data_IF_178101617325
#
_entry.id   IF_178101617325
#
_cell.length_a   1.000
_cell.length_b   1.000
_cell.length_c   1.000
_cell.angle_alpha   90.00
_cell.angle_beta   90.00
_cell.angle_gamma   90.00
#
_symmetry.space_group_name_H-M   'P 1'
#
loop_
_entity.id
_entity.type
_entity.pdbx_description
1 polymer ?
#
# COMPACT_ATOMS: atom_id res chain seq x y z
N UNK A 1 -6.25 1.09 2.24
CA UNK A 1 -7.36 1.33 0.90
C UNK A 1 -7.51 2.74 1.00
N UNK A 2 -8.76 3.26 1.97
CA UNK A 2 -9.38 4.26 1.63
C UNK A 2 -8.43 5.56 1.30
N UNK A 3 -7.10 5.51 1.99
CA UNK A 3 -6.73 6.73 1.78
C UNK A 3 -5.52 6.94 0.44
N UNK A 4 -5.52 5.74 0.16
CA UNK A 4 -4.58 5.08 -1.61
C UNK A 4 -5.55 5.72 -2.27
N UNK A 5 -6.95 5.04 -2.40
CA UNK A 5 -8.26 5.28 -3.44
C UNK A 5 -8.59 6.32 -3.41
N UNK A 6 -8.19 7.47 -2.04
CA UNK A 6 -8.53 9.35 -2.02
C UNK A 6 -6.95 9.87 -3.21
N UNK A 7 -5.90 8.95 -3.09
CA UNK A 7 -4.69 9.51 -3.90
C UNK A 7 -5.20 9.38 -5.03
N UNK A 8 -5.62 8.05 -5.59
CA UNK A 8 -6.42 7.91 -6.71
C UNK A 8 -7.34 8.96 -7.37
N UNK A 9 -8.08 9.07 -7.03
CA UNK A 9 -9.14 10.05 -7.54
C UNK A 9 -9.08 11.24 -7.48
N UNK A 10 -8.00 11.31 -6.16
CA UNK A 10 -7.52 13.00 -6.99
C UNK A 10 -6.15 13.18 -8.40
N UNK A 11 -5.26 11.91 -8.17
CA UNK A 11 -4.40 11.55 -9.24
C UNK A 11 -5.53 11.64 -10.25
N UNK A 12 -6.34 11.16 -10.81
CA UNK A 12 -7.00 10.98 -12.15
C UNK A 12 -7.89 12.39 -12.12
N UNK A 13 -8.44 13.02 -11.43
CA UNK A 13 -8.98 14.50 -11.49
C UNK A 13 -8.24 15.31 -12.35
N UNK A 14 -6.43 15.34 -12.00
CA UNK A 14 -5.50 15.87 -12.96
C UNK A 14 -5.47 15.14 -14.21
N UNK A 15 -6.06 14.38 -14.93
CA UNK A 15 -5.66 13.47 -16.08
C UNK A 15 -4.68 12.32 -15.89
N UNK A 16 -3.96 12.29 -14.84
CA UNK A 16 -3.22 11.15 -14.32
C UNK A 16 -3.78 9.54 -14.63
N UNK A 17 -3.12 8.95 -14.93
CA UNK A 17 -3.48 7.48 -15.26
C UNK A 17 -2.39 6.52 -13.96
N UNK A 18 -3.55 5.75 -13.50
CA UNK A 18 -3.57 4.96 -12.20
C UNK A 18 -3.69 3.36 -12.44
N UNK A 19 -2.90 2.30 -11.79
CA UNK A 19 -3.09 1.11 -11.52
C UNK A 19 -3.28 0.84 -9.71
N UNK A 20 -4.02 -0.19 -9.77
CA UNK A 20 -4.22 -0.78 -8.12
C UNK A 20 -3.66 -2.49 -8.41
N UNK A 21 -2.78 -2.65 -7.64
CA UNK A 21 -2.58 -4.39 -8.02
C UNK A 21 -3.15 -4.60 -6.09
N UNK A 22 -4.33 -5.19 -6.72
CA UNK A 22 -4.76 -6.22 -5.59
C UNK A 22 -4.49 -7.75 -5.15
N UNK A 23 -3.93 -7.84 -4.73
CA UNK A 23 -2.87 -8.59 -3.98
C UNK A 23 -3.86 -9.09 -2.86
N UNK A 24 -4.58 -8.42 -2.15
CA UNK A 24 -5.47 -8.85 -1.28
C UNK A 24 -6.60 -9.43 -1.06
N UNK A 25 -6.80 -9.30 -2.72
CA UNK A 25 -8.45 -10.18 -3.19
C UNK A 25 -9.26 -8.74 -3.19
N UNK A 26 -9.39 -7.96 -2.22
CA UNK A 26 -10.83 -7.22 -1.53
C UNK A 26 -10.56 -6.32 -1.95
N UNK A 27 -10.49 -5.83 -2.85
CA UNK A 27 -10.63 -4.18 -3.78
C UNK A 27 -12.67 -4.04 -3.91
N UNK A 28 -13.13 -3.71 -3.34
CA UNK A 28 -15.05 -2.78 -3.60
C UNK A 28 -15.03 -2.25 -4.90
N UNK A 29 -15.32 -2.72 -5.87
CA UNK A 29 -15.47 -1.63 -7.10
C UNK A 29 -16.38 -0.08 -6.51
N UNK A 30 -17.67 -0.74 -5.84
CA UNK A 30 -18.63 0.30 -5.86
C UNK A 30 -18.69 1.58 -4.84
N UNK A 31 -17.55 1.03 -3.53
CA UNK A 31 -16.61 1.80 -2.62
C UNK A 31 -15.91 2.51 -3.68
N UNK A 32 -14.95 1.83 -4.21
CA UNK A 32 -14.15 3.21 -4.84
C UNK A 32 -14.82 4.07 -5.78
N UNK A 33 -15.89 3.38 -6.67
CA UNK A 33 -16.74 4.60 -7.38
C UNK A 33 -17.03 5.89 -6.38
N UNK A 34 -17.79 4.92 -5.48
CA UNK A 34 -18.25 6.62 -4.37
C UNK A 34 -17.31 7.79 -3.64
N UNK A 35 -16.13 6.71 -3.71
CA UNK A 35 -15.06 7.91 -3.24
C UNK A 35 -14.57 8.45 -4.24
N UNK A 36 -15.34 8.74 -5.33
CA UNK A 36 -14.64 9.51 -6.50
C UNK A 36 -13.53 8.81 -7.04
N UNK A 37 -13.42 7.66 -7.08
CA UNK A 37 -12.39 6.92 -8.26
C UNK A 37 -13.22 6.59 -9.92
N UNK A 38 -12.54 6.70 -10.65
CA UNK A 38 -13.12 6.55 -12.02
C UNK A 38 -12.76 4.85 -12.41
N UNK A 39 -13.42 4.42 -11.89
CA UNK A 39 -13.33 2.82 -12.19
C UNK A 39 -13.05 2.84 -13.74
N UNK A 40 -13.64 2.84 -14.22
CA UNK A 40 -13.71 2.60 -16.04
C UNK A 40 -12.05 2.77 -16.77
N UNK A 41 -11.60 3.73 -16.15
CA UNK A 41 -10.06 4.07 -16.26
C UNK A 41 -8.91 3.43 -15.68
N UNK A 42 -9.51 2.73 -13.85
CA UNK A 42 -8.49 2.45 -13.55
C UNK A 42 -7.84 0.98 -14.10
N UNK A 43 -6.69 1.09 -13.91
CA UNK A 43 -5.64 -0.75 -14.46
C UNK A 43 -6.13 -1.07 -13.09
N UNK A 44 -6.97 -2.14 -12.85
CA UNK A 44 -6.92 -3.07 -11.78
C UNK A 44 -6.12 -4.76 -12.26
N UNK A 45 -5.10 -5.33 -11.33
CA UNK A 45 -4.89 -6.62 -11.35
C UNK A 45 -4.76 -7.21 -10.07
N UNK A 46 -5.08 -8.64 -10.31
CA UNK A 46 -5.00 -9.16 -9.00
C UNK A 46 -4.07 -10.66 -9.50
N UNK A 47 -3.17 -10.14 -8.81
CA UNK A 47 -1.92 -11.30 -9.05
C UNK A 47 -2.02 -12.51 -8.36
N UNK A 48 -1.59 -13.68 -8.83
CA UNK A 48 -1.44 -15.05 -8.54
C UNK A 48 -0.47 -14.90 -7.11
N UNK A 49 0.93 -14.42 -7.78
CA UNK A 49 2.25 -14.88 -6.61
C UNK A 49 2.47 -13.16 -6.41
N UNK A 50 3.76 -12.95 -5.41
CA UNK A 50 4.31 -11.64 -5.29
C UNK A 50 5.15 -11.61 -6.53
N UNK A 51 5.95 -12.03 -7.04
CA UNK A 51 6.96 -12.17 -7.92
C UNK A 51 5.92 -11.52 -9.23
N UNK A 52 4.88 -12.02 -9.97
CA UNK A 52 4.32 -11.67 -10.90
C UNK A 52 3.53 -9.56 -10.43
N UNK A 53 2.88 -9.92 -9.29
CA UNK A 53 2.77 -8.37 -8.90
C UNK A 53 3.95 -7.51 -8.90
N UNK A 54 4.81 -7.39 -8.82
CA UNK A 54 5.98 -6.95 -8.71
C UNK A 54 6.67 -6.61 -10.09
N UNK A 55 6.81 -8.07 -11.25
CA UNK A 55 6.65 -7.70 -12.30
C UNK A 55 5.43 -6.59 -13.36
N UNK A 56 4.25 -7.11 -12.72
CA UNK A 56 3.25 -5.98 -13.52
C UNK A 56 4.06 -4.45 -13.24
N UNK A 57 3.95 -4.57 -11.51
CA UNK A 57 4.53 -2.79 -11.58
C UNK A 57 5.55 -2.75 -11.93
N UNK A 58 6.46 -3.16 -12.60
CA UNK A 58 8.07 -3.27 -13.08
C UNK A 58 7.73 -2.97 -14.44
N UNK A 59 6.75 -3.59 -15.30
CA UNK A 59 6.30 -3.79 -16.90
C UNK A 59 5.44 -1.75 -16.83
N UNK A 60 4.38 -1.86 -15.81
CA UNK A 60 3.68 -0.87 -15.73
C UNK A 60 4.36 0.30 -15.38
N UNK A 61 5.88 0.63 -15.04
CA UNK A 61 6.39 1.92 -14.43
C UNK A 61 7.29 1.90 -15.50
N UNK A 62 7.92 0.58 -16.68
CA UNK A 62 9.09 0.97 -17.66
C UNK A 62 7.92 1.16 -19.29
N UNK A 63 6.67 1.31 -18.89
CA UNK A 63 5.85 1.48 -20.10
C UNK A 63 5.51 3.31 -20.62
N UNK A 64 6.35 3.62 -19.11
CA UNK A 64 6.01 5.09 -18.86
C UNK A 64 4.66 5.99 -19.18
N UNK A 65 3.72 4.67 -19.16
CA UNK A 65 2.42 5.21 -19.29
C UNK A 65 1.35 5.70 -17.72
N UNK A 66 1.94 4.79 -16.35
CA UNK A 66 1.20 5.05 -15.39
C UNK A 66 2.18 6.12 -14.63
N UNK A 67 1.17 6.43 -13.83
CA UNK A 67 1.97 7.80 -13.12
C UNK A 67 1.87 7.71 -11.62
N UNK A 68 0.32 6.79 -11.22
CA UNK A 68 0.64 6.19 -9.36
C UNK A 68 0.21 5.15 -9.71
N UNK A 69 0.50 3.81 -9.12
CA UNK A 69 0.49 2.68 -8.86
C UNK A 69 0.42 1.95 -7.37
N UNK A 70 -0.68 1.03 -6.78
CA UNK A 70 -1.39 1.15 -5.45
C UNK A 70 -0.69 -0.14 -5.38
N UNK A 71 0.02 -1.38 -4.72
CA UNK A 71 0.25 -2.42 -4.13
C UNK A 71 -0.37 -2.96 -2.86
N UNK A 72 -1.58 -3.21 -2.73
CA UNK A 72 -2.51 -3.79 -1.61
C UNK A 72 -2.44 -5.31 -1.27
N UNK A 73 -2.05 -6.04 -0.57
CA UNK A 73 -0.66 -5.49 -0.16
C UNK A 73 0.42 -5.97 0.17
N UNK A 74 1.50 -5.55 1.19
CA UNK A 74 2.64 -6.23 0.96
C UNK A 74 2.72 -7.55 1.66
N UNK A 75 1.63 -7.78 2.03
CA UNK A 75 1.45 -8.96 3.73
C UNK A 75 0.98 -9.81 2.82
N UNK A 76 0.27 -9.98 1.18
CA UNK A 76 -0.25 -10.76 0.54
C UNK A 76 0.70 -10.63 -0.60
N UNK A 77 1.80 -10.25 -0.85
CA UNK A 77 2.37 -11.00 -1.62
C UNK A 77 3.64 -12.12 -1.31
N UNK A 78 2.87 -13.27 -1.63
CA UNK A 78 3.11 -14.84 -1.18
C UNK A 78 4.06 -14.98 -2.46
N UNK A 79 5.66 -15.13 -2.26
CA UNK A 79 6.06 -15.84 -3.17
C UNK A 79 5.77 -17.11 -3.53
N UNK A 80 6.29 -17.27 -5.13
CA UNK A 80 5.39 -18.66 -5.77
C UNK A 80 5.66 -20.01 -5.09
N UNK A 81 6.93 -20.40 -4.33
CA UNK A 81 7.35 -20.99 -3.96
C UNK A 81 6.97 -21.26 -2.44
N UNK A 82 6.32 -20.28 -2.06
CA UNK A 82 5.16 -20.42 -0.99
C UNK A 82 4.01 -21.30 -1.14
N UNK A 83 3.79 -20.68 -2.07
CA UNK A 83 2.15 -20.74 -2.78
C UNK A 83 2.38 -22.17 -3.36
N UNK A 84 3.28 -22.80 -4.44
CA UNK A 84 3.17 -24.53 -4.34
C UNK A 84 3.78 -25.34 -3.39
N UNK A 85 3.84 -24.56 -2.42
CA UNK A 85 4.40 -25.53 -1.41
C UNK A 85 3.54 -26.38 -0.18
N UNK A 86 3.56 -26.74 0.99
CA UNK A 86 2.70 -26.84 1.87
C UNK A 86 2.41 -26.31 2.97
N UNK A 87 1.12 -26.22 3.78
CA UNK A 87 1.20 -25.58 4.72
C UNK A 87 1.90 -25.80 5.91
N UNK A 88 2.97 -25.37 6.06
CA UNK A 88 3.71 -25.76 7.08
C UNK A 88 5.27 -25.67 6.48
N UNK A 89 5.60 -25.38 5.04
CA UNK A 89 7.00 -25.60 4.75
C UNK A 89 7.78 -24.50 5.42
N UNK A 90 8.85 -24.44 5.67
CA UNK A 90 9.99 -23.57 5.65
C UNK A 90 10.09 -22.68 4.88
N UNK A 91 10.11 -21.19 4.15
CA UNK A 91 10.66 -20.94 3.21
C UNK A 91 11.06 -19.55 4.18
N UNK A 92 11.88 -19.48 4.81
CA UNK A 92 13.14 -18.64 6.06
C UNK A 92 13.04 -17.15 5.33
N UNK A 93 12.53 -16.29 4.79
CA UNK A 93 12.96 -15.03 4.62
C UNK A 93 13.19 -14.75 3.39
N UNK A 94 12.38 -15.52 2.49
CA UNK A 94 11.36 -16.07 1.14
C UNK A 94 11.12 -14.42 0.87
N UNK A 95 9.88 -14.19 0.78
CA UNK A 95 9.21 -12.56 1.19
C UNK A 95 10.07 -11.62 0.92
N UNK A 96 11.44 -11.83 2.27
CA UNK A 96 12.23 -10.67 2.69
C UNK A 96 13.45 -10.14 1.47
N UNK A 97 13.13 -11.48 0.67
CA UNK A 97 14.57 -11.67 -0.64
C UNK A 97 14.09 -10.89 -1.88
N UNK A 98 12.62 -11.14 -2.12
CA UNK A 98 12.11 -10.78 -3.04
C UNK A 98 11.75 -9.37 -2.95
N UNK A 99 11.27 -9.29 -2.11
CA UNK A 99 10.84 -7.82 -1.73
C UNK A 99 12.55 -6.95 -1.97
N UNK A 100 13.34 -7.37 -1.24
CA UNK A 100 14.93 -6.77 -1.53
C UNK A 100 15.22 -6.02 -3.42
N UNK A 101 14.82 -7.38 -4.04
CA UNK A 101 15.32 -7.52 -5.40
C UNK A 101 14.23 -6.73 -6.03
N UNK A 102 13.13 -6.64 -6.00
CA UNK A 102 12.21 -6.22 -6.14
C UNK A 102 12.50 -4.26 -6.66
N UNK A 103 13.11 -4.33 -5.06
CA UNK A 103 13.29 -2.75 -4.65
C UNK A 103 14.29 -2.01 -5.31
N UNK A 104 15.39 -3.27 -5.50
CA UNK A 104 16.32 -2.05 -6.41
C UNK A 104 16.38 -2.06 -7.64
N UNK A 105 15.19 -2.93 -8.37
CA UNK A 105 14.92 -2.97 -10.25
C UNK A 105 14.09 -1.82 -10.03
N UNK A 106 13.16 -1.74 -8.95
CA UNK A 106 11.77 -0.69 -9.00
C UNK A 106 12.41 0.81 -9.17
N UNK A 107 13.49 1.11 -7.74
CA UNK A 107 13.94 2.65 -7.83
C UNK A 107 14.38 3.23 -9.18
N UNK A 108 15.32 2.80 -9.76
CA UNK A 108 15.62 3.26 -11.07
C UNK A 108 14.39 3.61 -11.93
N UNK A 109 13.52 2.69 -11.94
CA UNK A 109 12.59 2.58 -13.11
C UNK A 109 11.70 3.73 -13.24
N UNK A 110 11.04 3.81 -11.55
CA UNK A 110 10.21 4.44 -10.87
C UNK A 110 10.70 5.80 -10.90
N UNK A 111 12.04 6.27 -11.24
CA UNK A 111 13.03 7.80 -10.75
C UNK A 111 12.55 8.23 -12.02
N UNK A 112 13.11 7.14 -13.13
CA UNK A 112 13.11 7.64 -14.53
C UNK A 112 11.95 7.92 -15.55
N UNK A 113 10.43 7.49 -14.74
CA UNK A 113 9.51 7.32 -15.86
C UNK A 113 8.48 8.26 -14.51
N UNK A 114 9.08 8.86 -13.90
CA UNK A 114 8.16 9.67 -12.63
C UNK A 114 6.68 9.53 -12.16
N UNK A 115 6.96 7.64 -11.70
CA UNK A 115 5.76 7.10 -11.18
C UNK A 115 6.14 7.06 -9.79
N UNK A 116 4.80 7.51 -8.98
CA UNK A 116 5.03 7.08 -7.73
C UNK A 116 4.27 5.85 -7.55
N UNK A 117 5.10 5.08 -6.76
CA UNK A 117 4.29 3.58 -6.14
C UNK A 117 4.03 3.86 -4.89
N UNK A 118 3.15 2.99 -4.48
CA UNK A 118 2.64 3.61 -3.18
C UNK A 118 2.41 1.37 -2.56
N UNK A 119 2.84 1.60 -1.39
CA UNK A 119 2.86 -0.04 -1.20
C UNK A 119 1.99 0.28 0.44
N UNK A 120 0.80 -0.34 0.67
CA UNK A 120 0.07 -0.81 1.96
C UNK A 120 1.10 -1.95 2.48
N UNK A 121 0.85 -1.86 3.95
CA UNK A 121 1.80 -3.09 4.56
C UNK A 121 0.71 -3.17 5.90
N UNK A 122 0.75 -4.12 6.37
CA UNK A 122 0.21 -4.91 7.92
C UNK A 122 0.93 -4.59 8.49
N UNK A 123 0.45 -4.52 10.59
CA UNK A 123 1.33 -4.54 11.42
C UNK A 123 0.97 -5.87 11.51
N UNK A 124 2.26 -6.45 11.96
CA UNK A 124 2.61 -7.60 12.88
C UNK A 124 3.83 -7.16 14.13
N UNK A 125 3.52 -8.27 15.04
CA UNK A 125 4.12 -7.90 16.73
C UNK A 125 5.48 -9.23 16.14
N UNK A 126 6.63 -8.90 16.87
CA UNK A 126 7.65 -9.36 16.89
C UNK A 126 8.26 -9.76 18.47
N UNK A 127 7.85 -11.19 17.85
CA UNK A 127 8.05 -12.20 19.50
C UNK A 127 9.54 -11.95 19.82
N UNK A 128 9.61 -12.01 20.94
CA UNK A 128 11.21 -12.05 21.73
C UNK A 128 11.66 -10.61 22.29
N UNK A 129 10.66 -9.23 21.23
CA UNK A 129 11.33 -7.94 21.94
C UNK A 129 10.72 -7.71 23.28
N UNK A 130 11.98 -7.17 24.70
CA UNK A 130 11.89 -7.09 25.60
C UNK A 130 11.68 -5.58 26.08
N UNK A 131 12.15 -5.12 25.22
CA UNK A 131 12.10 -3.27 25.33
C UNK A 131 12.31 -2.77 24.06
N UNK A 132 11.17 -1.49 24.11
CA UNK A 132 10.65 -0.64 22.89
C UNK A 132 9.42 -1.64 22.54
N UNK A 133 9.26 -0.63 21.01
CA UNK A 133 7.76 -1.10 20.06
C UNK A 133 8.07 -2.51 19.25
N UNK A 134 7.23 -3.24 19.93
CA UNK A 134 7.09 -4.82 19.36
C UNK A 134 6.78 -4.56 17.73
N UNK A 135 6.17 -3.58 17.61
CA UNK A 135 5.40 -3.52 16.34
C UNK A 135 5.85 -3.62 15.11
N UNK A 136 6.26 -4.28 13.68
CA UNK A 136 6.92 -4.71 12.67
C UNK A 136 6.05 -4.45 11.35
N UNK A 137 6.23 -4.53 10.09
CA UNK A 137 5.60 -4.55 8.92
C UNK A 137 6.32 -5.63 8.55
N UNK A 138 5.15 -6.47 7.21
CA UNK A 138 5.55 -7.64 6.39
C UNK A 138 6.60 -6.96 5.23
N UNK A 139 7.46 -8.29 4.39
CA UNK A 139 8.06 -7.83 3.72
C UNK A 139 9.81 -7.35 3.76
N UNK A 140 10.42 -8.02 5.32
CA UNK A 140 11.40 -7.57 5.31
C UNK A 140 12.27 -6.04 5.76
N UNK A 141 13.32 -5.61 5.97
CA UNK A 141 13.76 -4.17 5.76
C UNK A 141 13.87 -3.34 4.52
N UNK A 142 14.09 -3.76 3.50
CA UNK A 142 14.22 -3.66 2.07
C UNK A 142 13.34 -2.22 2.21
N UNK A 143 12.04 -2.22 1.96
CA UNK A 143 10.46 -1.38 1.62
C UNK A 143 11.12 0.20 2.64
N UNK A 144 11.36 -0.13 3.91
CA UNK A 144 11.74 0.90 5.08
C UNK A 144 13.16 1.90 4.48
N UNK A 145 13.73 1.57 3.97
CA UNK A 145 15.07 2.06 3.43
C UNK A 145 14.52 2.64 2.37
N UNK A 146 14.14 2.02 1.30
CA UNK A 146 13.67 2.61 -0.11
C UNK A 146 12.85 3.81 -0.22
N UNK A 147 11.67 3.78 0.73
CA UNK A 147 10.57 4.76 0.54
C UNK A 147 11.27 6.17 1.16
N UNK A 148 10.78 6.35 0.31
CA UNK A 148 10.90 8.10 0.34
C UNK A 148 9.76 8.70 2.16
N UNK A 149 8.91 8.37 1.63
CA UNK A 149 7.92 8.50 2.67
C UNK A 149 7.16 7.10 3.41
N UNK A 150 7.06 7.42 4.62
CA UNK A 150 6.53 6.33 5.24
C UNK A 150 5.32 6.92 5.86
N UNK A 151 4.02 6.37 6.15
CA UNK A 151 2.92 6.64 6.94
C UNK A 151 2.13 5.66 8.05
N UNK A 152 1.80 6.12 8.96
CA UNK A 152 1.56 5.16 9.97
C UNK A 152 0.07 6.00 10.15
N UNK A 153 -0.87 5.36 9.63
CA UNK A 153 -2.55 5.51 9.68
C UNK A 153 -2.96 4.66 11.06
N UNK A 154 -3.87 5.48 12.30
CA UNK A 154 -4.61 4.73 12.89
C UNK A 154 -5.99 5.58 13.09
N UNK A 155 -7.04 4.85 13.16
CA UNK A 155 -8.01 5.63 13.87
C UNK A 155 -7.94 5.42 15.06
N UNK A 156 -8.72 6.82 15.32
CA UNK A 156 -8.08 6.79 17.20
C UNK A 156 -9.77 7.20 17.60
N UNK A 157 -10.34 7.44 16.83
CA UNK A 157 -12.20 7.54 17.28
C UNK A 157 -13.19 6.79 16.45
N UNK A 158 -14.40 7.20 16.75
CA UNK A 158 -15.84 7.24 15.89
C UNK A 158 -16.03 8.02 15.84
N UNK A 159 -16.77 8.12 15.00
CA UNK A 159 -17.99 9.44 14.81
C UNK A 159 -19.01 9.18 14.79
N UNK A 160 -20.11 9.50 15.32
CA UNK A 160 -21.44 8.82 15.63
C UNK A 160 -22.85 10.41 14.73
N UNK A 161 -23.43 9.78 14.63
CA UNK A 161 -24.78 10.47 14.53
C UNK A 161 -25.68 9.56 15.67
N UNK A 162 -26.06 10.11 16.27
CA UNK A 162 -27.15 9.69 17.40
C UNK A 162 -26.55 8.45 17.69
N UNK A 163 -26.79 7.19 17.83
CA UNK A 163 -26.61 5.75 17.95
C UNK A 163 -25.60 5.30 16.96
N UNK A 164 -25.41 5.43 15.97
CA UNK A 164 -25.14 4.96 14.39
C UNK A 164 -23.37 5.72 14.53
N UNK A 165 -22.65 4.73 14.17
CA UNK A 165 -21.04 4.88 13.83
C UNK A 165 -20.90 5.55 11.94
N UNK A 166 -21.19 6.07 11.63
CA UNK A 166 -21.06 7.14 10.34
C UNK A 166 -19.45 7.50 9.71
N UNK A 167 -18.82 7.17 10.74
CA UNK A 167 -17.35 7.31 10.34
C UNK A 167 -15.97 6.84 11.59
N UNK A 168 -15.02 7.29 11.10
CA UNK A 168 -13.27 6.60 11.72
C UNK A 168 -13.53 8.37 11.61
N UNK A 169 -12.47 8.65 12.88
CA UNK A 169 -11.76 9.36 13.63
C UNK A 169 -10.30 8.94 13.21
N UNK A 170 -9.07 9.55 12.49
CA UNK A 170 -8.01 9.43 11.55
C UNK A 170 -7.13 10.00 12.29
N UNK A 171 -6.12 9.58 12.51
CA UNK A 171 -4.63 9.92 12.44
C UNK A 171 -3.84 9.14 11.97
N UNK A 172 -2.96 10.08 11.19
CA UNK A 172 -1.89 9.51 10.06
C UNK A 172 -0.23 10.72 10.62
N UNK A 173 0.75 10.13 10.82
CA UNK A 173 2.15 10.04 11.29
C UNK A 173 3.06 9.94 10.50
N UNK A 174 3.42 10.70 9.92
CA UNK A 174 4.67 10.52 9.10
C UNK A 174 5.89 10.13 9.18
N UNK A 175 6.13 9.00 9.71
CA UNK A 175 7.02 8.31 10.26
C UNK A 175 8.60 8.54 9.87
N UNK A 176 8.50 8.46 8.19
CA UNK A 176 10.09 8.80 7.69
C UNK A 176 9.67 9.92 6.50
N UNK A 177 10.63 10.83 6.38
CA UNK A 177 10.26 12.06 5.30
C UNK A 177 11.71 12.25 4.89
N UNK A 178 11.92 11.81 3.39
CA UNK A 178 12.97 12.49 2.71
C UNK A 178 13.07 13.97 1.93
N UNK A 179 12.21 14.12 2.28
CA UNK A 179 11.30 15.55 1.33
C UNK A 179 11.20 16.92 1.95
N UNK A 180 11.43 16.49 3.46
CA UNK A 180 10.42 17.32 4.13
C UNK A 180 11.03 16.78 5.67
N UNK A 181 10.36 17.57 6.59
CA UNK A 181 10.55 17.35 8.12
C UNK A 181 9.96 16.12 8.32
N UNK A 182 10.23 15.45 9.29
CA UNK A 182 9.65 14.00 9.27
C UNK A 182 8.86 14.13 10.89
N UNK A 183 7.90 13.38 11.00
CA UNK A 183 7.00 13.24 12.32
C UNK A 183 6.02 14.03 12.65
N UNK A 184 5.94 15.19 11.69
CA UNK A 184 4.71 15.69 11.46
C UNK A 184 3.42 14.85 11.82
N UNK A 185 2.28 14.79 11.90
CA UNK A 185 0.95 14.36 12.32
C UNK A 185 -0.67 15.00 11.47
N UNK A 186 -1.25 14.47 10.90
CA UNK A 186 -2.24 15.34 10.25
C UNK A 186 -3.69 14.04 10.84
N UNK A 187 -4.60 14.75 11.25
CA UNK A 187 -5.86 14.15 11.89
C UNK A 187 -7.26 15.10 10.97
N UNK A 188 -7.96 13.97 10.58
CA UNK A 188 -9.18 14.13 10.03
C UNK A 188 -9.99 12.91 10.05
N UNK A 189 -10.91 12.80 9.46
CA UNK A 189 -12.35 12.43 9.70
C UNK A 189 -12.44 11.49 8.52
N UNK A 190 -12.91 10.07 8.65
CA UNK A 190 -12.92 9.27 7.57
C UNK A 190 -14.59 8.68 7.18
N UNK A 191 -15.28 9.70 6.48
CA UNK A 191 -16.85 9.21 6.76
C UNK A 191 -17.26 8.05 5.62
N UNK A 192 -17.93 6.81 6.34
CA UNK A 192 -18.34 5.40 5.27
C UNK A 192 -19.18 6.02 4.66
N UNK A 193 -18.83 5.59 3.01
CA UNK A 193 -19.22 5.67 1.74
C UNK A 193 -18.81 7.08 0.88
N UNK A 194 -18.21 8.22 2.08
CA UNK A 194 -17.24 9.39 1.08
C UNK A 194 -16.37 9.17 0.68
N UNK A 195 -15.46 8.99 2.24
CA UNK A 195 -14.34 8.90 1.81
C UNK A 195 -13.03 10.17 3.32
N UNK A 196 -12.55 11.22 3.09
CA UNK A 196 -11.99 11.82 3.49
C UNK A 196 -12.34 13.62 3.36
#
# INVERSE_FOLDING_TARGET
TTLTLQVIAAAQREGKTCAFIDAEHALDPIYAKKLGVDIDNLLCSQPDTGEQALEICDALTRSGAVDVIIVDSVAALTPKAEIEGEIGDSHMGLAARMMSQAMRKLAGNLKNANTLLIFINQIRMKIGVMFGNPETTTGGNALKFYASVRLDIRRIGAIKEGDVVVGSETRVKVVKNKIAAPFKQAEFQIMYGEGI
#
